data_IF_428855266426
#
_entry.id   IF_428855266426
#
_cell.length_a   1.000
_cell.length_b   1.000
_cell.length_c   1.000
_cell.angle_alpha   90.00
_cell.angle_beta   90.00
_cell.angle_gamma   90.00
#
_symmetry.space_group_name_H-M   'P 1'
#
loop_
_entity.id
_entity.type
_entity.pdbx_description
1 polymer ?
#
# COMPACT_ATOMS: atom_id res chain seq x y z
N UNK A 1 17.03 0.95 -9.53
CA UNK A 1 17.09 1.73 -8.89
C UNK A 1 17.71 3.07 -8.50
N UNK A 2 17.18 4.38 -8.55
CA UNK A 2 17.61 5.27 -8.81
C UNK A 2 18.67 5.94 -7.85
N UNK A 3 19.46 6.23 -8.04
CA UNK A 3 20.92 6.00 -7.27
C UNK A 3 20.45 7.33 -5.96
N UNK A 4 20.14 8.45 -6.53
CA UNK A 4 20.18 9.60 -5.98
C UNK A 4 18.49 9.84 -5.23
N UNK A 5 17.79 8.76 -4.95
CA UNK A 5 16.11 8.89 -4.66
C UNK A 5 16.36 9.44 -3.32
N UNK A 6 15.74 10.22 -2.86
CA UNK A 6 15.40 10.44 -1.54
C UNK A 6 15.60 9.41 -0.06
N UNK A 7 15.68 9.16 0.73
CA UNK A 7 15.69 7.71 1.36
C UNK A 7 14.31 7.79 1.95
N UNK A 8 13.78 9.18 2.61
CA UNK A 8 12.39 9.25 2.95
C UNK A 8 11.28 9.57 1.87
N UNK A 9 11.69 9.81 0.90
CA UNK A 9 10.54 9.35 -0.20
C UNK A 9 10.37 8.03 -0.81
N UNK A 10 11.56 7.14 -0.56
CA UNK A 10 11.12 5.78 -0.83
C UNK A 10 10.73 4.92 0.40
N UNK A 11 10.93 5.89 1.47
CA UNK A 11 9.92 5.08 2.95
C UNK A 11 8.68 5.41 2.87
N UNK A 12 8.36 6.64 1.97
CA UNK A 12 7.29 6.99 2.52
C UNK A 12 6.16 6.36 0.97
N UNK A 13 7.05 5.84 -0.23
CA UNK A 13 6.42 5.16 -1.24
C UNK A 13 6.33 3.52 -0.70
N UNK A 14 7.06 3.41 0.06
CA UNK A 14 6.97 1.43 0.31
C UNK A 14 5.30 1.91 1.77
N UNK A 15 5.57 2.78 2.35
CA UNK A 15 4.06 3.00 3.57
C UNK A 15 3.07 2.99 2.17
N UNK A 16 3.18 3.96 1.44
CA UNK A 16 2.01 4.10 0.36
C UNK A 16 1.62 2.82 0.10
N UNK A 17 2.48 2.11 -0.32
CA UNK A 17 2.42 0.60 -1.25
C UNK A 17 1.47 -0.46 0.06
N UNK A 18 2.69 -0.57 0.70
CA UNK A 18 1.72 -1.10 1.90
C UNK A 18 0.18 -1.19 2.37
N UNK A 19 -0.14 0.33 2.44
CA UNK A 19 -1.35 0.38 3.15
C UNK A 19 -2.32 0.35 1.67
N UNK A 20 -2.12 0.43 0.68
CA UNK A 20 -3.05 0.28 -0.47
C UNK A 20 -3.32 -0.91 -0.47
N UNK A 21 -1.88 -2.07 -0.05
CA UNK A 21 -2.31 -3.56 -0.39
C UNK A 21 -3.36 -4.06 0.95
N UNK A 22 -3.23 -3.04 2.48
CA UNK A 22 -4.30 -3.75 3.18
C UNK A 22 -5.59 -3.08 2.86
N UNK A 23 -5.81 -2.06 2.37
CA UNK A 23 -6.89 -1.53 2.22
C UNK A 23 -7.77 -2.51 1.21
N UNK A 24 -6.89 -2.80 0.02
CA UNK A 24 -7.47 -3.71 -1.17
C UNK A 24 -7.62 -5.29 -0.30
N UNK A 25 -6.98 -5.50 0.57
CA UNK A 25 -7.29 -6.78 1.22
C UNK A 25 -8.73 -6.90 2.19
N UNK A 26 -8.61 -5.43 2.78
CA UNK A 26 -9.87 -5.11 3.88
C UNK A 26 -11.23 -5.15 3.10
N UNK A 27 -10.69 -4.24 1.93
CA UNK A 27 -11.89 -4.06 0.72
C UNK A 27 -12.72 -5.37 0.22
N UNK A 28 -11.66 -6.39 -0.42
CA UNK A 28 -12.02 -7.59 -0.91
C UNK A 28 -12.58 -8.55 0.24
N UNK A 29 -12.54 -8.19 1.73
CA UNK A 29 -13.27 -9.27 2.82
C UNK A 29 -14.82 -8.56 2.77
N UNK A 30 -14.80 -6.44 2.79
CA UNK A 30 -16.20 -6.46 2.86
C UNK A 30 -16.94 -6.82 1.71
N UNK A 31 -16.49 -7.30 0.50
CA UNK A 31 -17.26 -7.55 -0.94
C UNK A 31 -17.27 -8.93 -0.70
N UNK A 32 -17.03 -9.51 0.27
CA UNK A 32 -16.99 -11.05 0.08
C UNK A 32 -18.49 -11.53 1.27
N UNK A 33 -18.97 -10.40 1.64
CA UNK A 33 -20.22 -10.45 2.60
C UNK A 33 -21.48 -10.72 1.86
N UNK A 34 -22.17 -11.21 1.89
CA UNK A 34 -23.47 -11.39 0.80
C UNK A 34 -24.45 -10.54 2.20
N UNK A 35 -25.04 -9.72 1.01
CA UNK A 35 -26.27 -8.72 1.81
C UNK A 35 -27.63 -9.10 1.79
#
# INVERSE_FOLDING_TARGET
MDQDLDPNLQHWQDRFDNLQWVIGSITGLLDSIPT
#
